data_IF_158968028615
#
_entry.id   IF_158968028615
#
_cell.length_a   1.000
_cell.length_b   1.000
_cell.length_c   1.000
_cell.angle_alpha   90.00
_cell.angle_beta   90.00
_cell.angle_gamma   90.00
#
_symmetry.space_group_name_H-M   'P 1'
#
loop_
_entity.id
_entity.type
_entity.pdbx_description
1 polymer ?
#
# COMPACT_ATOMS: atom_id res chain seq x y z
N UNK A 1 -12.20 4.24 -18.27
CA UNK A 1 -11.25 3.75 -19.34
C UNK A 1 -10.71 2.35 -19.01
N UNK A 2 -9.54 1.72 -19.93
CA UNK A 2 -9.12 0.22 -19.50
C UNK A 2 -8.56 -0.08 -18.17
N UNK A 3 -7.32 1.50 -17.76
CA UNK A 3 -6.73 1.11 -16.96
C UNK A 3 -7.54 1.13 -15.46
N UNK A 4 -8.38 2.47 -15.82
CA UNK A 4 -9.09 2.83 -14.40
C UNK A 4 -9.75 1.08 -13.75
N UNK A 5 -10.04 0.16 -13.99
CA UNK A 5 -10.66 -0.98 -13.81
C UNK A 5 -9.52 -1.26 -12.89
N UNK A 6 -8.27 -1.44 -13.21
CA UNK A 6 -7.08 -1.97 -12.30
C UNK A 6 -7.06 -1.41 -11.00
N UNK A 7 -7.93 -0.04 -10.71
CA UNK A 7 -7.23 0.71 -10.03
C UNK A 7 -8.59 -0.49 -8.44
N UNK A 8 -9.78 -0.13 -8.95
CA UNK A 8 -10.59 -1.00 -8.10
C UNK A 8 -10.27 -2.10 -7.68
N UNK A 9 -10.13 -3.09 -8.74
CA UNK A 9 -9.27 -4.60 -8.73
C UNK A 9 -8.33 -4.46 -7.59
N UNK A 10 -7.18 -3.26 -7.80
CA UNK A 10 -6.33 -3.65 -6.38
C UNK A 10 -6.90 -3.04 -5.12
N UNK A 11 -7.55 -2.18 -5.16
CA UNK A 11 -8.52 -2.00 -4.05
C UNK A 11 -8.98 -3.26 -3.20
N UNK A 12 -9.76 -3.70 -3.79
CA UNK A 12 -10.96 -4.78 -3.45
C UNK A 12 -9.66 -5.60 -2.82
N UNK A 13 -8.04 -6.04 -3.22
CA UNK A 13 -7.68 -7.01 -2.97
C UNK A 13 -7.29 -6.48 -1.57
N UNK A 14 -6.97 -5.46 -1.40
CA UNK A 14 -6.10 -4.89 -0.13
C UNK A 14 -6.78 -4.91 1.34
N UNK A 15 -8.09 -5.50 1.35
CA UNK A 15 -8.78 -5.86 3.19
C UNK A 15 -7.64 -6.75 3.82
N UNK A 16 -7.75 -7.92 2.59
CA UNK A 16 -7.36 -9.49 2.89
C UNK A 16 -5.88 -9.45 3.11
N UNK A 17 -5.32 -8.51 2.93
CA UNK A 17 -3.31 -8.50 3.10
C UNK A 17 -3.27 -8.02 3.90
N UNK A 18 -4.21 -6.80 4.23
CA UNK A 18 -4.11 -5.77 5.32
C UNK A 18 -3.33 -6.05 6.84
N UNK A 19 -3.69 -6.94 7.63
CA UNK A 19 -3.46 -7.60 8.62
C UNK A 19 -2.52 -8.98 9.08
N UNK A 20 -2.08 -9.10 7.22
CA UNK A 20 -1.44 -10.33 7.24
C UNK A 20 -2.12 -11.37 6.82
N UNK A 21 -3.78 -12.19 7.05
CA UNK A 21 -3.91 -13.11 6.74
C UNK A 21 -3.83 -13.56 5.36
N UNK A 22 -4.01 -12.67 4.11
CA UNK A 22 -3.70 -12.98 3.19
C UNK A 22 -2.34 -13.91 2.52
N UNK A 23 -1.07 -13.39 3.25
CA UNK A 23 -0.07 -14.12 2.57
C UNK A 23 -0.33 -15.64 2.64
N UNK A 24 -1.00 -16.05 4.07
CA UNK A 24 -1.00 -17.38 4.34
C UNK A 24 -2.11 -18.17 3.91
N UNK A 25 -3.49 -17.57 3.91
CA UNK A 25 -4.70 -17.84 3.83
C UNK A 25 -5.31 -17.95 2.07
N UNK A 26 -4.13 -17.51 1.23
CA UNK A 26 -4.44 -17.14 -0.22
C UNK A 26 -4.52 -18.89 -1.26
N UNK A 27 -5.35 -19.05 -1.65
CA UNK A 27 -5.90 -20.10 -2.24
C UNK A 27 -4.97 -20.20 -4.21
N UNK A 28 -3.92 -19.76 -4.16
CA UNK A 28 -3.54 -20.18 -5.27
C UNK A 28 -3.17 -20.71 -6.55
N UNK A 29 -3.28 -20.45 -7.81
CA UNK A 29 -3.86 -21.77 -8.76
C UNK A 29 -2.63 -21.40 -10.38
N UNK A 30 -2.99 -22.07 -11.30
CA UNK A 30 -1.44 -22.26 -11.98
C UNK A 30 -1.62 -20.89 -12.63
N UNK A 31 -2.55 -19.99 -12.45
CA UNK A 31 -2.16 -18.99 -13.24
C UNK A 31 -1.11 -17.90 -12.48
N UNK A 32 -1.17 -18.06 -11.30
CA UNK A 32 -0.19 -17.38 -9.96
C UNK A 32 1.16 -17.60 -10.13
N UNK A 33 1.79 -17.95 -10.64
CA UNK A 33 2.68 -18.69 -10.98
C UNK A 33 3.60 -17.53 -11.42
N UNK A 34 2.95 -16.79 -12.04
CA UNK A 34 3.43 -15.08 -12.29
C UNK A 34 3.75 -14.56 -10.65
N UNK A 35 2.59 -14.25 -10.27
CA UNK A 35 2.79 -13.38 -8.57
C UNK A 35 3.77 -14.51 -8.16
N UNK A 36 3.92 -15.77 -7.64
CA UNK A 36 4.88 -16.29 -6.96
C UNK A 36 6.15 -16.64 -7.55
N UNK A 37 6.79 -16.15 -8.91
CA UNK A 37 7.93 -16.47 -9.26
C UNK A 37 8.26 -14.89 -9.21
N UNK A 38 7.98 -14.07 -9.44
CA UNK A 38 7.76 -12.29 -8.61
C UNK A 38 8.60 -12.56 -7.07
N UNK A 39 8.02 -13.13 -6.36
CA UNK A 39 8.16 -12.99 -4.80
C UNK A 39 9.39 -13.58 -4.75
N UNK A 40 9.18 -14.64 -5.16
CA UNK A 40 10.77 -15.47 -5.18
C UNK A 40 12.04 -14.52 -5.59
N UNK A 41 11.70 -14.12 -6.54
CA UNK A 41 12.82 -13.18 -7.29
C UNK A 41 13.28 -12.21 -6.67
N UNK A 42 11.82 -11.17 -6.29
CA UNK A 42 12.71 -10.15 -5.22
C UNK A 42 13.07 -10.37 -4.07
N UNK A 43 12.84 -11.33 -3.47
CA UNK A 43 13.45 -12.16 -1.74
C UNK A 43 14.44 -12.24 -1.95
N UNK A 44 15.42 -13.07 -3.24
CA UNK A 44 16.66 -12.82 -3.03
C UNK A 44 17.65 -11.94 -3.85
N UNK A 45 16.89 -10.84 -4.22
CA UNK A 45 17.83 -10.11 -5.11
C UNK A 45 17.91 -8.38 -4.86
N UNK A 46 16.21 -8.41 -3.34
CA UNK A 46 16.33 -7.09 -2.85
C UNK A 46 17.65 -6.54 -2.52
N UNK A 47 17.85 -4.89 -2.48
CA UNK A 47 19.04 -4.48 -1.81
C UNK A 47 18.67 -3.67 -0.72
N UNK A 48 17.90 -4.60 0.49
CA UNK A 48 17.44 -4.56 1.94
C UNK A 48 16.00 -4.16 2.00
N UNK A 49 15.35 -4.21 3.18
CA UNK A 49 14.26 -4.50 3.66
C UNK A 49 13.93 -2.69 4.12
N UNK A 50 12.80 -1.81 3.57
CA UNK A 50 12.76 -0.59 4.09
C UNK A 50 12.04 -0.82 5.26
N UNK A 51 12.82 -0.32 6.71
CA UNK A 51 11.92 -0.07 8.00
C UNK A 51 11.03 0.97 8.24
N UNK A 52 10.19 0.38 9.23
CA UNK A 52 9.09 1.22 9.20
C UNK A 52 9.52 2.96 9.82
N UNK A 53 9.06 3.48 9.36
CA UNK A 53 9.45 5.37 9.81
C UNK A 53 9.33 5.06 11.22
N UNK A 54 10.22 6.59 11.49
CA UNK A 54 9.83 6.83 13.03
C UNK A 54 10.02 8.41 13.23
N UNK A 55 9.42 9.09 13.64
CA UNK A 55 8.95 10.22 14.14
C UNK A 55 8.81 11.22 12.77
N UNK A 56 8.33 10.35 11.58
CA UNK A 56 8.12 10.84 10.20
C UNK A 56 6.31 11.12 10.12
N UNK A 57 5.92 11.70 8.52
CA UNK A 57 4.40 11.65 8.38
C UNK A 57 4.48 10.03 7.90
N UNK A 58 3.04 9.94 8.36
CA UNK A 58 3.18 8.30 8.59
C UNK A 58 3.42 7.38 9.19
N UNK A 59 4.35 7.73 10.30
CA UNK A 59 4.63 6.72 11.39
C UNK A 59 3.49 6.31 12.41
N UNK A 60 2.79 7.72 12.55
CA UNK A 60 1.70 7.14 13.04
C UNK A 60 0.39 7.35 12.14
N UNK A 61 -0.54 6.48 11.90
CA UNK A 61 -1.74 6.61 11.28
C UNK A 61 -2.86 6.69 11.55
N UNK A 62 -2.96 7.56 12.65
CA UNK A 62 -3.90 8.02 13.65
C UNK A 62 -3.94 8.98 14.41
N UNK A 63 -2.84 9.68 13.89
CA UNK A 63 -2.50 11.40 14.63
C UNK A 63 -4.00 12.42 14.34
N UNK A 64 -3.88 13.10 15.26
CA UNK A 64 -5.00 14.19 14.87
C UNK A 64 -4.89 15.11 13.58
N UNK A 65 -3.52 15.71 13.10
CA UNK A 65 -3.10 16.13 12.05
C UNK A 65 -3.88 15.49 10.58
N UNK A 66 -3.94 14.21 10.66
CA UNK A 66 -4.36 13.52 9.60
C UNK A 66 -6.32 13.59 9.64
N UNK A 67 -6.66 13.55 10.58
CA UNK A 67 -7.90 13.51 11.05
C UNK A 67 -8.42 14.90 10.80
N UNK A 68 -7.27 16.11 10.86
CA UNK A 68 -7.95 17.67 10.40
C UNK A 68 -7.54 17.43 9.09
N UNK A 69 -7.20 16.94 7.89
CA UNK A 69 -6.90 16.95 6.90
C UNK A 69 -7.90 16.52 5.79
N UNK A 70 -8.47 15.39 6.59
CA UNK A 70 -9.69 14.11 6.25
C UNK A 70 -10.35 14.68 6.13
N UNK A 71 -10.91 15.70 7.11
CA UNK A 71 -12.48 16.27 7.53
C UNK A 71 -12.39 18.01 6.81
N UNK A 72 -10.85 18.09 6.47
CA UNK A 72 -10.69 19.17 5.18
C UNK A 72 -10.95 18.39 3.66
N UNK A 73 -11.29 17.37 3.55
CA UNK A 73 -11.80 16.61 2.15
C UNK A 73 -10.06 16.04 1.51
N UNK A 74 -9.01 16.43 2.50
CA UNK A 74 -7.95 15.74 1.81
C UNK A 74 -7.62 14.15 1.98
N UNK A 75 -6.96 13.31 0.65
CA UNK A 75 -6.88 12.29 0.98
C UNK A 75 -5.68 12.05 1.24
N UNK A 76 -4.96 11.02 1.88
CA UNK A 76 -3.48 10.49 1.84
C UNK A 76 -2.87 10.71 0.19
N UNK A 77 -2.03 11.76 0.46
CA UNK A 77 -1.24 12.03 -1.09
C UNK A 77 0.45 11.82 -1.04
N UNK A 78 1.51 12.11 -1.86
CA UNK A 78 2.44 11.79 -1.99
C UNK A 78 3.63 13.17 -1.96
N UNK A 79 2.58 14.26 -2.66
CA UNK A 79 3.24 15.53 -3.01
C UNK A 79 2.93 16.48 -1.50
N UNK A 80 4.05 16.72 -0.71
CA UNK A 80 3.54 18.07 0.26
C UNK A 80 3.02 19.03 -0.12
N UNK A 81 1.85 19.53 0.51
CA UNK A 81 1.22 21.02 0.16
C UNK A 81 2.10 21.64 0.95
N UNK A 82 2.47 22.95 0.13
CA UNK A 82 2.88 24.05 0.39
C UNK A 82 2.19 25.25 0.31
N UNK A 83 2.16 26.04 1.19
CA UNK A 83 1.79 27.43 1.36
C UNK A 83 1.53 28.12 0.02
N UNK A 84 0.72 28.49 -0.63
CA UNK A 84 1.25 29.33 -1.67
C UNK A 84 0.82 30.90 -0.94
N UNK A 85 1.89 32.28 -1.23
CA UNK A 85 1.85 33.25 -0.57
C UNK A 85 0.54 33.91 -1.23
#
# INVERSE_FOLDING_TARGET
>A
GFNDCDLYAREAMQNFYADGTGWDDEQLVATDISPITWRKLASRWNRGIAKPGKGVAGSVKTHSIRFKDTAAGKPPGYFVEQIED
#
